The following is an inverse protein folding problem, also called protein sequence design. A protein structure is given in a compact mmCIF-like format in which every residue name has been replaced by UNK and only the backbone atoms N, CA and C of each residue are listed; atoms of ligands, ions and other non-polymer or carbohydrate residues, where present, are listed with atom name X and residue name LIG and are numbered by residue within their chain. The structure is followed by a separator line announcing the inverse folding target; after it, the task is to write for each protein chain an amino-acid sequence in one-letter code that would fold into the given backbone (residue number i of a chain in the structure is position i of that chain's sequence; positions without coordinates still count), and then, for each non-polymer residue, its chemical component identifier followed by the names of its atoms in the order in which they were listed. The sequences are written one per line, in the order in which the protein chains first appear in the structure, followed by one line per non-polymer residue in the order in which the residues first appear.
data_IF_550565887415
#
_entry.id   IF_550565887415
#
_cell.length_a   1.000
_cell.length_b   1.000
_cell.length_c   1.000
_cell.angle_alpha   90.00
_cell.angle_beta   90.00
_cell.angle_gamma   90.00
#
_symmetry.space_group_name_H-M   'P 1'
#
loop_
_entity.id
_entity.type
_entity.pdbx_description
1 polymer ?
#
# COMPACT_ATOMS: atom_id res chain seq x y z
N UNK A 1 -10.62 -17.16 -4.87
CA UNK A 1 -9.40 -17.67 -4.64
C UNK A 1 -8.70 -17.93 -2.84
N UNK A 2 -8.02 -18.48 -3.03
CA UNK A 2 -7.11 -19.08 -1.73
C UNK A 2 -6.93 -18.08 -0.56
N UNK A 3 -6.44 -16.51 -1.03
CA UNK A 3 -5.84 -15.89 -0.24
C UNK A 3 -6.68 -14.78 -0.30
N UNK A 4 -7.02 -13.40 0.62
CA UNK A 4 -7.58 -11.96 0.54
C UNK A 4 -6.15 -11.26 -0.04
N UNK A 5 -6.70 -9.96 -0.89
CA UNK A 5 -5.88 -9.44 -1.73
C UNK A 5 -4.56 -8.66 -0.45
N UNK A 6 -5.13 -8.37 1.02
CA UNK A 6 -4.21 -7.58 1.90
C UNK A 6 -3.61 -8.76 2.12
N UNK A 7 -3.28 -10.21 2.36
CA UNK A 7 -2.24 -11.09 2.41
C UNK A 7 -1.30 -11.43 1.55
N UNK A 8 -1.73 -11.18 0.30
CA UNK A 8 -1.00 -11.02 -1.30
C UNK A 8 -0.06 -9.70 -1.02
N UNK A 9 -0.62 -8.57 -1.29
CA UNK A 9 -0.26 -7.22 -0.89
C UNK A 9 0.96 -7.04 0.32
N UNK A 10 0.50 -7.88 1.49
CA UNK A 10 1.77 -7.61 2.43
C UNK A 10 2.95 -8.15 2.09
N UNK A 11 2.78 -9.33 1.00
CA UNK A 11 3.76 -10.36 0.82
C UNK A 11 4.65 -9.31 -0.34
N UNK A 12 3.83 -8.87 -1.25
CA UNK A 12 4.40 -8.08 -2.34
C UNK A 12 5.30 -6.93 -1.69
N UNK A 13 4.76 -5.95 -0.85
CA UNK A 13 5.26 -4.91 -0.74
C UNK A 13 6.81 -5.34 0.20
N UNK A 14 6.52 -6.29 1.06
CA UNK A 14 7.51 -7.15 1.82
C UNK A 14 9.07 -7.03 0.84
N UNK A 15 8.36 -8.36 0.27
CA UNK A 15 9.69 -8.71 -0.89
C UNK A 15 9.96 -7.41 -1.60
N UNK A 16 9.44 -6.34 -2.15
CA UNK A 16 9.77 -5.19 -2.73
C UNK A 16 10.85 -4.56 -2.14
N UNK A 17 10.04 -4.25 -0.33
CA UNK A 17 11.19 -3.50 0.15
C UNK A 17 12.66 -3.79 0.73
N UNK A 18 12.41 -5.46 0.71
CA UNK A 18 13.87 -6.53 1.16
C UNK A 18 14.56 -6.33 -0.25
N UNK A 19 14.25 -6.77 -1.47
CA UNK A 19 14.74 -6.51 -2.36
C UNK A 19 15.42 -4.83 -2.77
N UNK A 20 14.69 -4.51 -2.51
CA UNK A 20 14.86 -2.88 -2.78
C UNK A 20 15.90 -2.82 -1.53
N UNK A 21 16.09 -2.67 -0.59
CA UNK A 21 17.08 -3.15 0.43
C UNK A 21 18.15 -3.04 0.25
N UNK A 22 18.47 -4.81 -0.53
CA UNK A 22 19.77 -5.04 -0.60
C UNK A 22 20.70 -4.64 -2.08
N UNK A 23 19.42 -4.10 -2.96
CA UNK A 23 20.19 -3.28 -4.34
C UNK A 23 20.72 -2.24 -3.82
N UNK A 24 19.73 -1.23 -3.42
CA UNK A 24 20.20 -0.07 -2.98
C UNK A 24 21.76 0.08 -2.16
N UNK A 25 22.20 -1.13 -0.98
CA UNK A 25 22.84 -1.33 -0.53
C UNK A 25 24.28 -1.33 -1.34
N UNK A 26 24.16 -2.68 -2.07
CA UNK A 26 24.71 -2.99 -3.36
C UNK A 26 25.27 -1.80 -4.28
N UNK A 27 24.11 -1.02 -4.39
CA UNK A 27 24.21 0.27 -5.41
C UNK A 27 25.13 1.43 -5.05
N UNK A 28 25.07 1.79 -3.66
CA UNK A 28 26.18 2.44 -3.24
C UNK A 28 27.72 1.72 -3.05
N UNK A 29 27.26 0.69 -2.23
CA UNK A 29 28.96 -0.13 -2.30
C UNK A 29 29.66 0.13 -3.72
N UNK A 30 29.03 -0.37 -4.98
CA UNK A 30 29.40 -0.51 -6.24
C UNK A 30 29.50 0.57 -6.75
N UNK A 31 28.54 1.17 -7.04
CA UNK A 31 28.63 2.24 -8.31
C UNK A 31 28.38 3.81 -7.48
N UNK A 32 28.77 4.05 -5.77
CA UNK A 32 28.62 5.17 -5.35
C UNK A 32 27.91 6.47 -5.04
N UNK A 33 28.30 7.48 -6.52
CA UNK A 33 26.99 8.41 -6.61
C UNK A 33 26.18 8.06 -7.59
N UNK A 34 26.05 7.20 -8.15
CA UNK A 34 25.34 6.35 -9.40
C UNK A 34 23.76 5.44 -8.81
N UNK A 35 24.38 5.11 -7.69
CA UNK A 35 23.20 4.28 -6.78
C UNK A 35 21.83 4.89 -6.90
N UNK A 36 21.38 5.57 -6.81
CA UNK A 36 20.43 6.32 -6.99
C UNK A 36 19.56 6.00 -8.94
N UNK A 37 20.32 6.33 -9.54
CA UNK A 37 19.99 6.02 -10.65
C UNK A 37 20.15 4.98 -10.98
N UNK A 38 20.90 4.15 -11.00
CA UNK A 38 20.54 2.72 -10.93
C UNK A 38 19.96 2.15 -10.32
N UNK A 39 19.30 2.38 -9.21
CA UNK A 39 18.28 1.39 -8.15
C UNK A 39 16.91 2.46 -9.35
N UNK A 40 16.45 3.53 -9.47
CA UNK A 40 15.56 3.64 -10.24
C UNK A 40 15.75 3.13 -12.01
N UNK A 41 16.59 2.77 -12.39
CA UNK A 41 16.49 2.15 -13.39
C UNK A 41 15.81 0.58 -13.31
N UNK A 42 16.56 -0.27 -12.08
CA UNK A 42 15.86 -1.46 -12.32
C UNK A 42 15.01 -1.39 -11.44
N UNK A 43 14.03 -0.69 -10.61
CA UNK A 43 13.31 -0.56 -10.07
C UNK A 43 11.75 0.46 -10.28
N UNK A 44 11.75 1.00 -11.05
CA UNK A 44 11.01 2.03 -11.32
C UNK A 44 9.87 0.93 -12.42
N UNK A 45 9.97 0.23 -13.14
CA UNK A 45 8.84 -0.60 -13.88
C UNK A 45 8.32 -1.12 -13.23
N UNK A 46 9.03 -1.65 -11.79
CA UNK A 46 8.13 -2.49 -10.71
C UNK A 46 7.23 -1.98 -9.99
N UNK A 47 8.07 -1.07 -9.40
CA UNK A 47 7.22 -0.14 -8.64
C UNK A 47 5.91 -0.19 -9.32
N UNK A 48 6.56 0.96 -10.41
CA UNK A 48 4.71 1.19 -11.40
C UNK A 48 3.61 0.23 -11.16
N UNK A 49 4.07 -0.94 -11.78
CA UNK A 49 3.06 -1.93 -12.17
C UNK A 49 2.41 -2.77 -10.47
N UNK A 50 3.03 -2.38 -9.36
CA UNK A 50 2.45 -2.49 -8.10
C UNK A 50 1.47 -1.99 -7.41
N UNK A 51 1.73 -0.57 -8.13
CA UNK A 51 1.21 0.73 -7.69
C UNK A 51 -0.22 0.85 -8.93
N UNK A 52 -0.02 0.53 -9.94
CA UNK A 52 -1.33 0.06 -10.95
C UNK A 52 -2.04 -0.85 -10.39
N UNK A 53 -1.32 -2.12 -10.18
CA UNK A 53 -2.02 -3.24 -9.49
C UNK A 53 -2.77 -3.09 -8.44
N UNK A 54 -2.41 -2.10 -7.45
CA UNK A 54 -3.11 -1.68 -6.09
C UNK A 54 -4.07 -0.82 -6.63
N UNK A 55 -4.42 -0.11 -7.57
CA UNK A 55 -5.57 1.01 -8.05
C UNK A 55 -6.05 0.55 -8.77
N UNK A 56 -6.09 -0.98 -10.02
CA UNK A 56 -6.96 -1.83 -10.23
C UNK A 56 -7.74 -2.39 -9.23
N UNK A 57 -7.19 -2.63 -7.95
CA UNK A 57 -7.64 -3.20 -7.16
C UNK A 57 -8.81 -2.63 -6.22
N UNK A 58 -8.28 -1.43 -6.05
CA UNK A 58 -9.12 -0.29 -5.61
C UNK A 58 -10.48 0.13 -6.54
N UNK A 59 -10.48 0.10 -7.56
CA UNK A 59 -12.01 0.83 -8.47
C UNK A 59 -12.83 0.09 -7.64
N UNK A 60 -12.57 -1.25 -7.31
CA UNK A 60 -13.96 -2.25 -7.34
C UNK A 60 -13.67 -2.62 -5.75
N UNK A 61 -13.17 -2.34 -4.80
CA UNK A 61 -13.02 -2.56 -3.52
C UNK A 61 -13.90 -2.00 -2.47
N UNK A 62 -14.60 -2.83 -1.80
CA UNK A 62 -16.03 -2.32 -0.64
C UNK A 62 -15.46 -2.81 0.64
N UNK A 63 -14.17 -3.60 1.21
CA UNK A 63 -14.26 -3.76 1.74
C UNK A 63 -12.76 -2.79 2.97
N UNK A 64 -13.84 -2.09 3.84
CA UNK A 64 -12.82 -1.31 5.09
C UNK A 64 -12.15 -1.84 5.34
N UNK A 65 -12.51 -2.96 6.09
CA UNK A 65 -11.12 -3.85 6.70
C UNK A 65 -10.13 -4.35 6.40
N UNK A 66 -10.01 -4.61 5.18
CA UNK A 66 -8.97 -5.54 4.05
C UNK A 66 -8.08 -3.75 3.81
N UNK A 67 -8.89 -2.52 3.44
CA UNK A 67 -8.04 -1.43 3.12
C UNK A 67 -7.31 -0.91 4.31
N UNK A 68 -7.93 -1.05 6.09
CA UNK A 68 -7.14 -0.37 7.23
C UNK A 68 -5.91 -1.42 7.36
N UNK A 69 -6.00 -3.14 6.65
CA UNK A 69 -5.10 -3.63 7.30
C UNK A 69 -4.13 -3.33 6.45
N UNK A 70 -4.12 -3.08 4.76
CA UNK A 70 -3.35 -2.58 3.89
C UNK A 70 -2.71 -1.66 3.97
N UNK A 71 -3.18 -0.68 5.04
CA UNK A 71 -2.74 0.99 5.67
C UNK A 71 -1.88 0.70 6.85
N UNK A 72 -1.68 -0.18 7.38
CA UNK A 72 -1.26 -0.53 8.36
C UNK A 72 -0.06 -1.34 8.20
N UNK A 73 -0.24 -2.24 7.46
CA UNK A 73 0.96 -2.79 6.38
C UNK A 73 2.44 -1.96 6.15
N UNK A 74 1.75 -1.25 5.64
CA UNK A 74 2.82 0.43 4.41
C UNK A 74 3.13 1.01 5.81
N UNK A 75 2.35 1.19 6.83
CA UNK A 75 2.66 1.62 8.05
C UNK A 75 3.66 1.29 8.92
N UNK A 76 3.81 -0.45 9.00
CA UNK A 76 4.87 -1.38 9.75
C UNK A 76 5.96 -1.49 8.38
N UNK A 77 5.84 -1.44 7.40
CA UNK A 77 7.20 -1.67 6.43
C UNK A 77 7.89 0.06 6.46
N UNK A 78 7.12 1.01 6.53
CA UNK A 78 8.12 2.48 6.71
C UNK A 78 9.02 2.74 7.83
N UNK A 79 7.90 2.06 8.80
CA UNK A 79 8.64 2.00 10.41
C UNK A 79 9.79 1.11 10.25
N UNK A 80 10.25 0.13 9.30
CA UNK A 80 11.01 -0.81 8.99
C UNK A 80 11.74 -0.29 8.36
N UNK A 81 11.89 0.62 6.72
CA UNK A 81 12.75 1.06 5.85
C UNK A 81 13.31 2.33 7.07
N UNK A 82 12.66 3.27 8.19
CA UNK A 82 13.44 4.40 8.90
C UNK A 82 14.17 3.94 10.15
N UNK A 83 14.54 2.70 10.29
CA UNK A 83 14.84 1.68 10.86
C UNK A 83 16.24 1.35 10.48
N UNK A 84 15.93 1.18 9.06
CA UNK A 84 16.75 0.98 8.02
C UNK A 84 17.88 1.86 7.46
N UNK A 85 17.28 3.37 7.75
CA UNK A 85 17.78 4.39 7.08
C UNK A 85 17.73 4.15 5.67
N UNK A 86 17.09 3.38 4.79
CA UNK A 86 17.01 3.88 3.72
C UNK A 86 15.81 4.09 2.94
N UNK A 87 15.78 5.51 2.26
CA UNK A 87 14.58 6.24 2.02
C UNK A 87 14.04 5.87 0.49
N UNK A 88 14.67 5.08 -0.21
CA UNK A 88 14.49 4.87 -1.49
C UNK A 88 12.97 4.62 -1.68
N UNK A 89 12.11 3.85 -0.99
CA UNK A 89 10.89 3.97 -1.16
C UNK A 89 10.29 4.57 -0.35
N UNK A 90 10.22 5.53 0.07
CA UNK A 90 9.48 6.75 0.84
C UNK A 90 8.59 7.40 -0.12
N UNK A 91 8.65 7.53 -1.12
CA UNK A 91 7.49 8.33 -2.35
C UNK A 91 6.64 7.31 -2.33
N UNK A 92 7.18 5.87 -2.58
CA UNK A 92 6.17 5.12 -2.60
C UNK A 92 5.29 4.47 -1.80
N UNK A 93 5.21 4.51 -0.62
CA UNK A 93 4.82 4.43 0.54
C UNK A 93 3.82 6.05 0.57
N UNK A 94 3.90 6.82 0.21
CA UNK A 94 3.43 8.05 0.15
C UNK A 94 2.35 7.71 -1.06
N UNK A 95 2.65 7.41 -2.09
CA UNK A 95 1.87 7.30 -3.43
C UNK A 95 0.91 5.96 -2.57
N UNK A 96 0.99 5.31 -2.09
CA UNK A 96 0.37 3.55 -1.85
C UNK A 96 -1.05 4.41 -0.74
N UNK A 97 -0.35 5.20 0.12
CA UNK A 97 -1.14 5.98 1.12
C UNK A 97 -2.36 6.45 0.10
N UNK A 98 -1.93 7.62 -0.78
CA UNK A 98 -2.41 8.49 -1.23
C UNK A 98 -3.91 8.00 -2.01
N UNK A 99 -3.53 6.22 -3.04
CA UNK A 99 -4.36 5.80 -3.02
C UNK A 99 -5.54 5.07 -1.73
N UNK A 100 -5.08 4.86 -0.58
CA UNK A 100 -5.63 3.70 0.32
C UNK A 100 -6.62 4.48 0.65
N UNK A 101 -6.11 5.72 1.34
CA UNK A 101 -6.70 6.62 2.51
C UNK A 101 -7.86 7.11 1.64
N UNK A 102 -8.04 7.72 0.65
CA UNK A 102 -8.97 8.02 0.26
C UNK A 102 -10.30 7.34 -0.64
N UNK A 103 -9.74 6.04 -0.52
CA UNK A 103 -10.88 4.85 -1.20
C UNK A 103 -11.15 4.26 -0.28
N UNK A 104 -10.81 4.49 1.39
CA UNK A 104 -11.47 4.15 2.61
C UNK A 104 -12.29 5.15 3.21
N UNK A 105 -11.87 6.70 2.82
CA UNK A 105 -12.79 7.60 3.17
C UNK A 105 -14.00 7.26 2.10
N UNK A 106 -13.80 6.69 0.83
CA UNK A 106 -15.77 6.96 0.30
C UNK A 106 -16.23 5.82 0.69
N UNK A 107 -16.07 4.65 0.88
CA UNK A 107 -16.30 3.54 1.75
C UNK A 107 -17.07 4.19 2.91
N UNK A 108 -16.11 4.59 4.39
CA UNK A 108 -17.29 4.94 5.61
C UNK A 108 -17.98 6.09 4.66
N UNK A 109 -17.70 7.09 4.06
CA UNK A 109 -19.09 7.90 3.86
C UNK A 109 -20.27 7.17 3.44
N UNK A 110 -19.73 6.38 2.60
CA UNK A 110 -21.26 5.24 2.18
C UNK A 110 -21.89 4.75 2.70
N UNK A 111 -21.07 4.15 3.92
CA UNK A 111 -21.41 3.38 5.31
C UNK A 111 -22.27 4.05 6.35
N UNK A 112 -21.57 5.81 6.37
CA UNK A 112 -21.97 6.88 7.32
C UNK A 112 -23.97 7.03 6.39
N UNK A 113 -24.07 7.17 5.33
CA UNK A 113 -25.23 7.56 4.54
C UNK A 113 -25.93 6.14 4.60
N UNK A 114 -25.60 4.67 4.75
CA UNK A 114 -26.67 3.89 5.17
C UNK A 114 -27.13 4.13 6.44
N UNK A 115 -26.04 4.34 7.28
CA UNK A 115 -26.90 4.47 8.41
C UNK A 115 -27.72 5.35 8.48
N UNK A 116 -27.43 6.29 8.10
CA UNK A 116 -28.48 8.04 8.64
C UNK A 116 -29.93 7.39 7.73
N UNK A 117 -29.64 7.14 6.49
CA UNK A 117 -31.14 6.58 5.71
C UNK A 117 -31.71 5.54 6.18
N UNK A 118 -30.93 4.64 7.10
CA UNK A 118 -31.47 3.18 7.88
C UNK A 118 -33.13 3.47 8.35
N UNK A 119 -33.90 2.96 8.21
CA UNK A 119 -35.29 3.45 8.82
C UNK A 119 -35.50 2.48 9.79
N UNK A 120 -34.85 2.35 11.11
CA UNK A 120 -35.38 1.76 12.57
C UNK A 120 -36.34 0.45 12.40
N UNK A 121 -37.26 0.87 12.02
CA UNK A 121 -38.53 0.13 11.94
C UNK A 121 -38.82 -1.10 11.15
N UNK A 122 -37.81 -0.98 9.73
CA UNK A 122 -37.27 -1.39 8.59
C UNK A 122 -36.43 -2.94 9.01
N UNK A 123 -35.45 -2.53 10.68
CA UNK A 123 -34.24 -3.05 11.31
C UNK A 123 -34.37 -4.53 11.60
N UNK A 124 -35.81 -4.59 11.94
CA UNK A 124 -36.31 -5.60 12.77
C UNK A 124 -36.34 -5.33 14.16
N UNK A 125 -37.24 -5.68 15.12
CA UNK A 125 -37.02 -5.24 16.70
C UNK A 125 -35.77 -5.95 17.20
N UNK A 126 -35.02 -4.62 17.56
CA UNK A 126 -33.43 -4.72 17.98
C UNK A 126 -34.21 -5.21 19.92
#
# INVERSE_FOLDING_TARGET
ARYPYEALFRSIIKHLMDSATNEYLFGIDFFNDRSFETFNLIFARTISLCLENLENYLFTCWDAIGLLLMIKVVHAQRLVMQRRRIPVLDSVFDRINMLLWPRLKVILDANLRSVEQAQPRKLGSV
#
